data_IF_291051966239
#
_entry.id   IF_291051966239
#
_cell.length_a   1.000
_cell.length_b   1.000
_cell.length_c   1.000
_cell.angle_alpha   90.00
_cell.angle_beta   90.00
_cell.angle_gamma   90.00
#
_symmetry.space_group_name_H-M   'P 1'
#
loop_
_entity.id
_entity.type
_entity.pdbx_description
1 polymer ?
#
# COMPACT_ATOMS: atom_id res chain seq x y z
N UNK A 1 12.04 2.42 -5.06
CA UNK A 1 11.00 3.66 -5.10
C UNK A 1 9.77 2.95 -3.75
N UNK A 2 9.67 3.77 -2.81
CA UNK A 2 8.90 3.62 -1.76
C UNK A 2 7.61 4.23 -2.09
N UNK A 3 5.74 3.39 -1.84
CA UNK A 3 4.79 3.94 -2.29
C UNK A 3 3.96 4.09 -0.49
N UNK A 4 4.19 5.60 0.31
CA UNK A 4 3.77 5.21 1.37
C UNK A 4 2.53 5.69 1.44
N UNK A 5 1.55 6.46 -0.14
CA UNK A 5 0.60 6.52 -0.04
C UNK A 5 -0.64 5.33 -0.35
N UNK A 6 -0.02 3.99 -0.46
CA UNK A 6 -0.54 2.70 -0.90
C UNK A 6 -0.92 2.56 0.38
N UNK A 7 -2.32 2.14 0.66
CA UNK A 7 -2.97 1.25 1.73
C UNK A 7 -2.77 0.14 1.70
N UNK A 8 -2.51 -0.60 3.04
CA UNK A 8 -2.50 -2.27 3.50
C UNK A 8 -3.27 -3.27 2.77
N UNK A 9 -4.48 -2.31 2.01
CA UNK A 9 -5.43 -3.33 1.47
C UNK A 9 -5.70 -2.95 -0.22
N UNK A 10 -4.52 -2.16 -0.60
CA UNK A 10 -3.76 -2.07 -2.37
C UNK A 10 -3.09 -2.92 -2.31
N UNK A 11 -1.90 -2.87 -1.37
CA UNK A 11 -1.00 -3.95 -1.45
C UNK A 11 -1.12 -5.35 -0.96
N UNK A 12 -2.02 -6.07 -0.62
CA UNK A 12 -2.88 -7.32 -0.31
C UNK A 12 -2.80 -7.74 -1.36
N UNK A 13 -3.72 -6.34 -2.17
CA UNK A 13 -4.89 -7.07 -4.09
C UNK A 13 -3.72 -7.11 -4.89
N UNK A 14 -2.72 -6.10 -4.59
CA UNK A 14 -1.66 -6.20 -5.73
C UNK A 14 -0.86 -6.99 -5.67
N UNK A 15 -0.10 -7.92 -4.56
CA UNK A 15 0.54 -8.78 -4.30
C UNK A 15 -0.46 -10.28 -4.27
N UNK A 16 -1.46 -10.54 -4.20
CA UNK A 16 -2.22 -11.47 -3.79
C UNK A 16 -2.10 -12.46 -2.39
N UNK A 17 -1.95 -11.09 -1.25
CA UNK A 17 -2.18 -11.81 0.13
C UNK A 17 -3.12 -11.33 0.36
N UNK A 18 -3.21 -11.83 2.10
CA UNK A 18 -4.26 -10.53 3.14
C UNK A 18 -3.77 -9.40 3.68
N UNK A 19 -4.35 -8.68 4.19
CA UNK A 19 -4.35 -7.72 4.99
C UNK A 19 -2.89 -7.93 5.90
N UNK A 20 -3.39 -8.90 6.75
CA UNK A 20 -2.89 -9.03 8.34
C UNK A 20 -1.34 -9.87 7.70
N UNK A 21 -1.22 -10.51 6.94
CA UNK A 21 0.10 -10.83 6.24
C UNK A 21 0.69 -9.99 6.06
N UNK A 22 0.27 -8.64 5.10
CA UNK A 22 0.98 -7.51 4.47
C UNK A 22 1.94 -6.67 5.76
N UNK A 23 0.57 -6.54 7.02
CA UNK A 23 1.20 -5.53 8.12
C UNK A 23 1.50 -6.16 9.21
N UNK A 24 1.91 -7.82 9.09
CA UNK A 24 2.65 -8.97 9.87
C UNK A 24 4.01 -8.54 9.46
N UNK A 25 4.43 -8.30 8.15
CA UNK A 25 5.27 -8.11 7.39
C UNK A 25 6.31 -7.09 7.52
N UNK A 26 5.07 -5.73 6.81
CA UNK A 26 5.56 -4.83 6.90
C UNK A 26 5.95 -3.79 8.83
N UNK A 27 5.39 -4.98 10.40
CA UNK A 27 5.51 -4.79 11.18
C UNK A 27 6.74 -5.39 11.94
N UNK A 28 7.39 -6.40 10.53
CA UNK A 28 8.19 -7.13 11.32
C UNK A 28 7.84 -8.69 12.16
N UNK A 29 6.62 -8.83 12.14
CA UNK A 29 5.68 -9.67 13.43
C UNK A 29 5.79 -10.59 12.76
N UNK A 30 5.76 -11.00 11.49
CA UNK A 30 5.51 -12.57 10.65
C UNK A 30 7.02 -13.26 11.13
N UNK A 31 5.91 -14.72 11.34
CA UNK A 31 7.53 -15.90 12.21
C UNK A 31 8.66 -15.41 11.77
N UNK A 32 8.41 -15.65 10.07
CA UNK A 32 9.66 -15.90 9.17
C UNK A 32 10.14 -14.29 8.83
N UNK A 33 10.41 -13.11 9.85
CA UNK A 33 10.59 -11.87 9.73
C UNK A 33 12.29 -12.43 9.19
N UNK A 34 12.76 -13.10 9.74
CA UNK A 34 14.34 -13.03 9.86
C UNK A 34 15.04 -13.32 8.20
N UNK A 35 13.91 -13.92 7.21
CA UNK A 35 14.22 -14.42 6.25
C UNK A 35 13.23 -13.37 4.91
N UNK A 36 13.00 -12.44 5.35
CA UNK A 36 12.22 -11.69 4.60
C UNK A 36 13.02 -10.57 4.28
N UNK A 37 13.05 -10.36 3.13
CA UNK A 37 13.66 -9.04 2.77
C UNK A 37 12.77 -8.17 1.52
N UNK A 38 13.27 -6.81 2.15
CA UNK A 38 11.93 -5.94 1.51
C UNK A 38 12.61 -6.20 -0.36
N UNK A 39 11.72 -6.38 -0.96
CA UNK A 39 12.19 -6.45 -2.39
C UNK A 39 11.17 -6.04 -3.12
N UNK A 40 11.36 -5.46 -4.67
CA UNK A 40 10.34 -4.90 -5.09
C UNK A 40 9.15 -6.14 -5.94
N UNK A 41 8.24 -5.86 -5.88
CA UNK A 41 6.97 -6.97 -6.20
C UNK A 41 6.94 -7.09 -7.41
N UNK A 42 7.31 -6.04 -8.37
CA UNK A 42 7.34 -6.56 -10.15
C UNK A 42 8.54 -7.51 -9.99
N UNK A 43 9.75 -6.91 -9.72
CA UNK A 43 11.05 -7.93 -9.98
C UNK A 43 10.90 -9.21 -9.11
N UNK A 44 10.10 -9.55 -8.32
CA UNK A 44 9.53 -10.53 -7.68
C UNK A 44 8.49 -11.69 -8.90
N UNK A 45 7.91 -10.80 -9.61
CA UNK A 45 6.94 -11.15 -10.65
C UNK A 45 5.85 -11.07 -10.22
N UNK A 46 5.29 -10.62 -8.98
CA UNK A 46 3.96 -11.00 -8.10
C UNK A 46 3.39 -9.74 -8.55
N UNK A 47 3.49 -8.73 -9.44
CA UNK A 47 2.54 -8.05 -10.22
C UNK A 47 3.36 -7.35 -11.29
N UNK A 48 2.50 -6.57 -12.16
CA UNK A 48 3.22 -5.92 -13.13
C UNK A 48 3.50 -4.36 -13.26
N UNK A 49 4.51 -3.77 -13.78
CA UNK A 49 4.69 -2.18 -13.71
C UNK A 49 3.65 -1.28 -14.00
N UNK A 50 2.85 -1.86 -14.94
CA UNK A 50 1.16 -1.50 -14.80
C UNK A 50 0.45 -1.32 -14.09
N UNK A 51 0.51 -2.51 -13.47
CA UNK A 51 -0.73 -2.89 -11.75
C UNK A 51 0.23 -1.84 -10.74
N UNK A 52 1.16 -1.91 -10.49
CA UNK A 52 1.88 -0.81 -9.56
C UNK A 52 1.54 0.57 -9.59
N UNK A 53 1.78 0.92 -11.44
CA UNK A 53 0.88 2.57 -11.29
C UNK A 53 -0.16 2.49 -11.66
N UNK A 54 -1.26 1.73 -11.93
CA UNK A 54 -3.05 1.74 -11.69
C UNK A 54 -2.98 2.32 -10.15
N UNK A 55 -2.69 1.00 -9.58
CA UNK A 55 -2.57 1.13 -7.61
C UNK A 55 -2.51 2.50 -7.42
N UNK A 56 -1.07 2.83 -7.66
CA UNK A 56 -0.32 4.43 -7.23
C UNK A 56 -1.38 5.30 -7.29
N UNK A 57 -1.62 5.11 -9.25
CA UNK A 57 -2.49 6.65 -9.22
C UNK A 57 -4.09 6.36 -8.42
N UNK A 58 -5.01 5.18 -8.33
CA UNK A 58 -6.04 5.14 -7.44
C UNK A 58 -5.56 5.63 -5.89
N UNK A 59 -4.43 5.35 -5.50
CA UNK A 59 -4.13 5.75 -4.17
C UNK A 59 -4.20 7.32 -4.00
N UNK A 60 -3.23 7.96 -5.17
CA UNK A 60 -3.11 9.53 -5.02
C UNK A 60 -4.99 10.11 -4.96
N UNK A 61 -5.54 9.43 -5.81
CA UNK A 61 -6.96 10.15 -6.04
C UNK A 61 -7.72 10.12 -4.76
N UNK A 62 -7.86 8.32 -3.57
CA UNK A 62 -7.54 8.93 -2.39
C UNK A 62 -7.02 9.61 -1.36
N UNK A 63 -6.12 9.36 -1.67
CA UNK A 63 -5.11 10.90 -0.58
C UNK A 63 -5.83 12.34 -0.64
N UNK A 64 -5.99 12.28 -2.18
CA UNK A 64 -6.58 13.75 -2.26
C UNK A 64 -7.65 14.10 -2.20
N UNK A 65 -9.03 12.95 -2.24
CA UNK A 65 -10.26 13.19 -1.54
C UNK A 65 -10.38 13.62 -0.55
N UNK A 66 -9.78 12.52 0.57
CA UNK A 66 -9.58 12.57 2.33
C UNK A 66 -8.71 13.89 2.58
N UNK A 67 -7.76 14.61 2.06
CA UNK A 67 -7.32 15.69 2.23
C UNK A 67 -8.44 16.90 2.07
N UNK A 68 -8.69 16.46 0.76
CA UNK A 68 -10.46 17.78 0.38
C UNK A 68 -11.59 17.54 1.50
N UNK A 69 -11.76 16.57 2.20
CA UNK A 69 -12.66 16.46 2.94
C UNK A 69 -12.24 16.76 4.66
N UNK A 70 -11.35 16.42 5.09
CA UNK A 70 -10.59 16.95 5.87
C UNK A 70 -10.55 18.32 6.15
N UNK A 71 -10.36 18.86 4.93
CA UNK A 71 -9.94 20.44 5.19
C UNK A 71 -11.12 20.90 5.22
N UNK A 72 -12.40 20.20 4.55
CA UNK A 72 -13.50 21.06 4.80
C UNK A 72 -14.44 21.04 6.08
N UNK A 73 -13.69 19.95 6.99
CA UNK A 73 -14.29 19.74 8.07
C UNK A 73 -14.06 20.42 9.31
N UNK A 74 -12.37 20.81 9.00
CA UNK A 74 -11.78 21.51 9.88
C UNK A 74 -11.97 22.97 9.33
N UNK A 75 -12.80 23.34 8.55
CA UNK A 75 -13.17 24.41 8.00
C UNK A 75 -14.87 24.82 8.62
N UNK A 76 -15.50 23.74 9.22
CA UNK A 76 -17.08 23.96 9.98
C UNK A 76 -16.58 23.70 10.96
N UNK A 77 -15.77 23.88 11.93
CA UNK A 77 -16.03 23.89 13.05
C UNK A 77 -14.83 25.14 13.89
#
# INVERSE_FOLDING_TARGET
KNYPQLSEGQISKLVGTTKNTVESVKSRKHWNTSNITPKDPVALNLCTQSDLQKAVEKANRKVESQKKAKLKLEANK
#
